data_IF_724737045659
#
_entry.id   IF_724737045659
#
_cell.length_a   1.000
_cell.length_b   1.000
_cell.length_c   1.000
_cell.angle_alpha   90.00
_cell.angle_beta   90.00
_cell.angle_gamma   90.00
#
_symmetry.space_group_name_H-M   'P 1'
#
loop_
_entity.id
_entity.type
_entity.pdbx_description
1 polymer ?
#
# COMPACT_ATOMS: atom_id res chain seq x y z
N UNK A 1 1.95 0.05 -12.91
CA UNK A 1 3.50 0.84 -12.09
C UNK A 1 4.02 0.08 -10.95
N UNK A 2 5.26 0.45 -10.46
CA UNK A 2 5.67 -0.08 -9.76
C UNK A 2 5.71 0.67 -8.23
N UNK A 3 5.28 1.10 -6.86
CA UNK A 3 5.60 1.77 -5.55
C UNK A 3 6.65 0.71 -5.17
N UNK A 4 7.91 2.05 -5.33
CA UNK A 4 8.90 1.43 -4.87
C UNK A 4 9.09 2.19 -3.01
N UNK A 5 9.55 1.31 -2.37
CA UNK A 5 9.19 1.72 -0.47
C UNK A 5 10.59 1.10 -0.57
N UNK A 6 11.49 2.12 -0.10
CA UNK A 6 12.73 2.29 0.62
C UNK A 6 12.63 2.05 2.03
N UNK A 7 13.57 1.19 3.00
CA UNK A 7 13.61 1.54 4.43
C UNK A 7 15.03 2.32 4.67
N UNK A 8 14.56 3.51 5.31
CA UNK A 8 15.13 4.87 5.41
C UNK A 8 16.10 4.64 6.94
N UNK A 9 15.40 3.45 8.07
CA UNK A 9 15.83 3.72 9.31
C UNK A 9 17.64 3.33 9.15
N UNK A 10 17.91 3.78 10.57
CA UNK A 10 19.76 3.80 10.26
C UNK A 10 19.63 2.74 10.52
N UNK A 11 20.84 1.95 9.83
CA UNK A 11 21.34 0.37 10.32
C UNK A 11 20.50 -1.04 9.71
N UNK A 12 18.99 0.27 9.24
CA UNK A 12 18.77 -1.30 7.92
C UNK A 12 18.07 -0.63 6.97
N UNK A 13 19.43 0.29 6.95
CA UNK A 13 19.39 0.72 5.18
C UNK A 13 19.61 -0.33 4.07
N UNK A 14 19.13 -0.03 2.68
CA UNK A 14 19.41 -0.78 1.63
C UNK A 14 18.06 -2.32 1.58
N UNK A 15 17.30 -2.33 2.50
CA UNK A 15 16.38 -2.94 2.58
C UNK A 15 15.13 -2.15 1.38
N UNK A 16 14.70 -3.29 0.80
CA UNK A 16 13.77 -2.07 -0.10
C UNK A 16 12.19 -3.29 -0.32
N UNK A 17 11.18 -3.19 -0.56
CA UNK A 17 9.95 -3.66 -1.68
C UNK A 17 9.18 -3.19 -2.40
N UNK A 18 8.69 -3.75 -3.39
CA UNK A 18 8.22 -3.16 -4.71
C UNK A 18 6.51 -3.70 -4.61
N UNK A 19 5.78 -2.05 -4.58
CA UNK A 19 3.93 -2.65 -3.79
C UNK A 19 3.52 -2.53 -5.43
N UNK A 20 2.67 -3.33 -6.31
CA UNK A 20 2.07 -3.47 -6.93
C UNK A 20 1.07 -1.80 -6.75
N UNK A 21 0.88 -1.09 -7.83
CA UNK A 21 0.06 -0.19 -8.12
C UNK A 21 -1.66 -0.50 -8.18
N UNK A 22 -2.24 -1.60 -9.12
CA UNK A 22 -2.99 -2.19 -9.16
C UNK A 22 -3.63 -2.48 -8.30
N UNK A 23 -4.68 -1.53 -7.76
CA UNK A 23 -5.56 -1.92 -6.32
C UNK A 23 -6.96 -1.96 -6.52
N UNK A 24 -8.04 -2.98 -6.39
CA UNK A 24 -9.86 -2.85 -6.86
C UNK A 24 -9.79 -2.07 -4.96
N UNK A 25 -10.76 -1.51 -5.37
CA UNK A 25 -11.47 -0.94 -3.84
C UNK A 25 -11.80 -2.15 -2.83
N UNK A 26 -12.47 -3.16 -3.42
CA UNK A 26 -12.05 -4.54 -2.10
C UNK A 26 -11.11 -4.71 -1.95
N UNK A 27 -10.07 -5.14 -2.42
CA UNK A 27 -9.00 -5.25 -1.61
C UNK A 27 -8.33 -4.17 -0.75
N UNK A 28 -8.20 -2.72 -1.26
CA UNK A 28 -8.17 -1.68 0.00
C UNK A 28 -8.13 -1.37 1.04
N UNK A 29 -10.03 -1.73 1.02
CA UNK A 29 -10.60 -1.81 2.47
C UNK A 29 -10.62 -3.01 3.06
N UNK A 30 -10.68 -4.34 2.66
CA UNK A 30 -9.82 -5.25 3.34
C UNK A 30 -8.43 -5.09 4.21
N UNK A 31 -7.40 -4.29 3.38
CA UNK A 31 -6.24 -4.14 4.18
C UNK A 31 -6.49 -2.89 5.07
N UNK A 32 -7.66 -2.06 4.68
CA UNK A 32 -7.35 -1.22 6.00
C UNK A 32 -8.30 -1.85 7.21
N UNK A 33 -9.42 -2.52 7.21
CA UNK A 33 -9.65 -3.28 8.37
C UNK A 33 -8.89 -3.95 8.73
N UNK A 34 -8.01 -5.33 7.98
CA UNK A 34 -7.49 -5.54 8.65
C UNK A 34 -6.38 -5.69 9.18
N UNK A 35 -5.51 -4.30 8.96
CA UNK A 35 -4.35 -3.53 9.22
C UNK A 35 -4.96 -2.69 10.53
N UNK A 36 -5.42 -2.42 10.77
CA UNK A 36 -6.87 -1.69 11.96
C UNK A 36 -7.31 -2.28 13.10
N UNK A 37 -7.09 -3.86 12.39
CA UNK A 37 -7.46 -5.24 13.64
C UNK A 37 -6.55 -5.80 14.11
N UNK A 38 -5.31 -5.80 13.85
CA UNK A 38 -4.27 -6.61 13.37
C UNK A 38 -4.31 -7.91 13.08
N UNK A 39 -5.15 -8.23 12.15
CA UNK A 39 -5.50 -9.58 11.66
C UNK A 39 -5.10 -9.89 10.72
N UNK A 40 -3.55 -10.52 10.57
CA UNK A 40 -2.84 -11.22 9.30
C UNK A 40 -2.87 -11.91 8.88
N UNK A 41 -4.21 -12.94 9.54
CA UNK A 41 -4.91 -14.04 8.20
C UNK A 41 -5.37 -13.01 7.05
N UNK A 42 -5.89 -11.98 7.35
CA UNK A 42 -6.47 -11.11 6.05
C UNK A 42 -5.50 -10.46 5.53
N UNK A 43 -4.36 -9.85 6.32
CA UNK A 43 -3.47 -8.46 5.60
C UNK A 43 -1.93 -9.75 5.02
N UNK A 44 -1.89 -10.55 5.47
CA UNK A 44 -0.57 -11.50 4.98
C UNK A 44 -0.80 -11.71 3.35
N UNK A 45 -2.26 -12.10 3.31
CA UNK A 45 -2.33 -13.00 1.61
C UNK A 45 -2.54 -12.38 0.72
N UNK A 46 -3.06 -10.91 1.02
CA UNK A 46 -3.24 -9.39 0.36
C UNK A 46 -1.70 -9.17 0.04
N UNK A 47 -0.72 -8.89 1.14
CA UNK A 47 0.75 -8.09 0.96
C UNK A 47 1.07 -9.42 0.28
N UNK A 48 1.27 -10.50 0.36
CA UNK A 48 2.33 -11.56 -0.63
C UNK A 48 1.80 -11.52 -1.92
N UNK A 49 0.45 -10.87 -2.30
CA UNK A 49 0.07 -10.97 -4.03
C UNK A 49 0.32 -9.60 -4.32
N UNK A 50 0.56 -8.31 -3.43
CA UNK A 50 1.12 -7.04 -3.76
C UNK A 50 2.28 -6.78 -4.08
N UNK A 51 3.31 -7.63 -3.02
CA UNK A 51 4.73 -7.51 -3.02
C UNK A 51 4.97 -8.01 -4.32
N UNK A 52 5.54 -7.59 -5.63
CA UNK A 52 5.94 -7.71 -6.89
C UNK A 52 7.92 -7.77 -6.78
N UNK A 53 8.32 -7.24 -5.93
CA UNK A 53 9.82 -7.18 -5.10
C UNK A 53 10.14 -7.31 -4.02
N UNK A 54 11.20 -7.79 -3.63
CA UNK A 54 11.78 -7.76 -2.19
C UNK A 54 12.93 -7.93 -2.11
N UNK A 55 13.86 -7.60 -1.35
CA UNK A 55 15.01 -7.16 -0.63
C UNK A 55 14.80 -6.91 0.57
N UNK A 56 14.66 -8.01 1.20
CA UNK A 56 15.10 -7.68 3.15
C UNK A 56 15.80 -8.82 3.78
N UNK A 57 16.90 -8.14 4.53
CA UNK A 57 17.61 -8.92 5.35
C UNK A 57 16.59 -9.28 7.03
N UNK A 58 17.14 -10.25 6.99
CA UNK A 58 16.32 -11.05 8.22
C UNK A 58 17.43 -11.17 9.24
N UNK A 59 16.75 -10.36 10.86
CA UNK A 59 17.92 -10.97 11.67
C UNK A 59 19.05 -11.35 11.91
N UNK A 60 18.95 -13.08 11.37
CA UNK A 60 20.47 -13.68 11.10
C UNK A 60 21.24 -13.47 9.90
N UNK A 61 20.66 -12.36 9.45
CA UNK A 61 21.37 -11.75 7.77
C UNK A 61 21.13 -12.54 6.88
N UNK A 62 20.28 -13.27 6.63
CA UNK A 62 19.88 -14.30 5.49
C UNK A 62 19.26 -13.24 5.08
N UNK A 63 19.38 -13.03 3.67
CA UNK A 63 18.79 -12.39 1.79
C UNK A 63 17.44 -12.73 1.83
N UNK A 64 15.82 -11.99 2.42
CA UNK A 64 15.03 -13.00 1.49
C UNK A 64 14.79 -11.74 -0.03
N UNK A 65 14.51 -12.55 -1.07
CA UNK A 65 14.25 -11.85 -2.17
C UNK A 65 12.77 -12.16 -3.22
N UNK A 66 11.83 -12.92 -2.23
CA UNK A 66 10.73 -13.46 -2.88
C UNK A 66 9.49 -13.00 -1.77
N UNK A 67 8.70 -12.15 -2.27
CA UNK A 67 7.27 -11.89 -1.05
C UNK A 67 6.68 -13.88 -0.22
N UNK A 68 6.59 -14.99 -1.03
CA UNK A 68 6.31 -15.74 -0.12
C UNK A 68 6.89 -16.27 1.45
N UNK A 69 8.53 -16.25 0.92
CA UNK A 69 9.38 -16.34 1.72
C UNK A 69 9.50 -15.32 2.95
N UNK A 70 9.26 -13.79 2.40
CA UNK A 70 8.91 -13.06 3.52
C UNK A 70 8.26 -13.12 4.16
N UNK A 71 6.78 -13.87 3.64
CA UNK A 71 5.49 -13.78 4.72
C UNK A 71 5.79 -15.04 5.32
N UNK A 72 6.24 -15.73 4.93
CA UNK A 72 6.51 -16.95 6.16
C UNK A 72 7.55 -16.97 6.97
N UNK A 73 8.52 -16.07 6.85
CA UNK A 73 9.80 -15.46 8.00
C UNK A 73 9.57 -14.41 8.76
N UNK A 74 8.49 -13.64 8.11
CA UNK A 74 7.70 -12.43 9.04
C UNK A 74 8.42 -12.62 10.95
N UNK A 75 8.33 -13.48 10.84
CA UNK A 75 8.85 -13.38 12.82
C UNK A 75 10.60 -13.55 12.90
N UNK A 76 11.17 -13.98 11.78
CA UNK A 76 12.70 -13.43 11.81
C UNK A 76 13.14 -12.21 11.34
N UNK A 77 12.04 -10.83 11.58
CA UNK A 77 12.43 -9.89 10.94
C UNK A 77 12.53 -9.09 11.85
N UNK A 78 13.26 -7.71 12.29
CA UNK A 78 13.33 -6.59 12.91
C UNK A 78 12.61 -6.14 13.34
N UNK A 79 12.06 -6.22 14.32
CA UNK A 79 10.43 -5.26 14.44
C UNK A 79 10.57 -4.33 13.92
N UNK A 80 11.69 -3.43 13.78
CA UNK A 80 11.70 -2.03 13.09
C UNK A 80 11.24 -2.35 11.50
N UNK A 81 11.80 -3.34 10.88
CA UNK A 81 11.30 -3.80 9.72
C UNK A 81 9.66 -3.92 9.41
N UNK A 82 9.26 -5.16 10.82
CA UNK A 82 8.22 -4.95 10.38
C UNK A 82 6.56 -4.12 10.44
N UNK A 83 7.30 -2.63 11.38
CA UNK A 83 6.75 -1.60 11.40
C UNK A 83 7.08 -0.81 10.16
N UNK A 84 8.19 -0.67 9.57
CA UNK A 84 8.34 0.21 8.76
C UNK A 84 7.59 -0.38 7.30
N UNK A 85 7.49 -1.93 6.73
CA UNK A 85 6.66 -2.54 5.94
C UNK A 85 5.52 -2.45 5.96
N UNK A 86 4.47 -2.42 6.89
CA UNK A 86 3.07 -1.85 7.35
C UNK A 86 2.91 -0.83 7.11
N UNK A 87 3.82 0.14 7.75
CA UNK A 87 3.72 1.44 7.54
C UNK A 87 3.45 1.98 5.94
N UNK A 88 4.88 1.68 5.58
CA UNK A 88 5.16 1.66 3.90
C UNK A 88 4.07 1.67 2.88
N UNK A 89 3.60 0.71 2.97
CA UNK A 89 2.15 0.16 2.66
C UNK A 89 0.80 0.71 2.90
N UNK A 90 0.61 0.87 3.69
CA UNK A 90 -0.15 1.89 3.98
C UNK A 90 -0.39 3.62 3.62
N UNK A 91 1.10 4.31 3.83
CA UNK A 91 1.42 5.31 3.20
C UNK A 91 1.23 5.37 1.52
N UNK A 92 2.17 4.27 0.95
CA UNK A 92 2.22 4.08 -0.44
C UNK A 92 0.42 3.77 -0.99
N UNK A 93 -0.82 3.30 -0.30
CA UNK A 93 -1.99 3.36 -0.48
C UNK A 93 -2.62 4.69 -0.48
N UNK A 94 -2.31 4.97 0.89
CA UNK A 94 -2.66 6.94 0.97
C UNK A 94 -2.42 7.87 -0.52
N UNK A 95 -1.47 7.64 -0.66
CA UNK A 95 -0.71 8.56 -1.95
C UNK A 95 -1.18 8.08 -3.14
N UNK A 96 -1.58 7.00 -3.53
CA UNK A 96 -2.37 6.17 -4.71
C UNK A 96 -3.79 6.78 -4.70
N UNK A 97 -4.50 6.84 -3.83
CA UNK A 97 -5.59 7.32 -3.57
C UNK A 97 -5.90 8.66 -3.63
N UNK A 98 -5.24 9.66 -3.25
CA UNK A 98 -4.29 11.24 -3.67
C UNK A 98 -4.41 11.67 -4.82
N UNK A 99 -3.69 10.70 -5.75
CA UNK A 99 -3.31 10.82 -7.26
C UNK A 99 -4.56 10.99 -7.70
N UNK A 100 -5.66 9.77 -7.33
CA UNK A 100 -6.78 9.71 -7.78
C UNK A 100 -7.33 10.85 -7.76
N UNK A 101 -7.75 10.93 -6.78
CA UNK A 101 -8.67 12.28 -6.24
C UNK A 101 -8.33 13.87 -6.88
N UNK A 102 -6.49 13.85 -7.26
CA UNK A 102 -6.09 15.34 -7.76
C UNK A 102 -6.81 14.80 -9.31
N UNK A 103 -6.51 13.87 -9.76
CA UNK A 103 -7.26 13.55 -11.29
C UNK A 103 -8.58 13.94 -11.22
N UNK A 104 -9.46 13.29 -10.93
CA UNK A 104 -10.50 12.96 -10.49
C UNK A 104 -10.83 15.17 -10.08
N UNK A 105 -10.60 16.12 -9.48
CA UNK A 105 -10.80 16.84 -9.81
C UNK A 105 -10.48 18.08 -10.94
N UNK A 106 -9.17 17.46 -11.49
CA UNK A 106 -9.03 18.09 -12.85
C UNK A 106 -10.04 17.81 -13.81
N UNK A 107 -10.92 16.70 -13.98
CA UNK A 107 -11.74 16.28 -15.09
C UNK A 107 -13.17 17.11 -14.94
N UNK A 108 -12.93 17.48 -13.31
CA UNK A 108 -14.20 18.50 -13.39
C UNK A 108 -13.80 20.05 -13.17
N UNK A 109 -12.82 20.55 -13.11
CA UNK A 109 -12.15 21.76 -13.25
C UNK A 109 -12.10 22.10 -15.04
N UNK A 110 -12.88 21.32 -15.90
CA UNK A 110 -12.74 21.04 -17.35
C UNK A 110 -14.30 21.10 -17.59
N UNK A 111 -15.59 20.73 -16.91
CA UNK A 111 -16.22 20.86 -17.35
C UNK A 111 -17.37 21.83 -16.41
N UNK A 112 -17.25 22.52 -16.93
CA UNK A 112 -18.69 23.22 -16.64
C UNK A 112 -20.02 22.85 -16.82
N UNK A 113 -20.23 22.14 -15.52
CA UNK A 113 -21.46 21.51 -14.22
C UNK A 113 -22.71 22.65 -15.05
N UNK A 114 -23.47 22.75 -16.32
CA UNK A 114 -24.54 23.46 -16.18
C UNK A 114 -25.46 23.46 -15.11
N UNK A 115 -25.80 24.55 -14.61
CA UNK A 115 -26.08 24.03 -13.02
C UNK A 115 -27.93 23.62 -13.30
N UNK A 116 -28.16 22.62 -12.71
CA UNK A 116 -29.85 22.17 -13.35
C UNK A 116 -30.78 23.24 -13.01
N UNK A 117 -31.31 23.85 -13.78
CA UNK A 117 -32.88 24.46 -13.89
C UNK A 117 -33.86 24.32 -12.70
N UNK A 118 -33.77 24.18 -11.82
CA UNK A 118 -34.88 24.01 -10.59
C UNK A 118 -36.23 24.29 -11.35
N UNK A 119 -37.04 23.11 -11.76
CA UNK A 119 -38.18 23.18 -12.40
C UNK A 119 -39.25 23.92 -11.37
N UNK A 120 -39.94 25.11 -12.25
CA UNK A 120 -41.24 26.02 -11.78
C UNK A 120 -42.62 24.96 -11.48
N UNK A 121 -42.73 25.11 -10.18
CA UNK A 121 -43.74 24.62 -9.61
C UNK A 121 -45.16 25.27 -11.10
N UNK A 122 -46.09 24.21 -11.05
CA UNK A 122 -47.22 24.72 -12.01
C UNK A 122 -48.41 25.41 -10.62
#
# INVERSE_FOLDING_TARGET
MIIRIECTLPELTGNWVDLSDVWSRAELREWYVGAIAGNDAVTLPILERKLTGVHVRLVDGTLVTDAATLIARLDDLDVRLILWLSGGVTNALKELMALGEAKRRLLFDGVEIAAAKTPTPR
#
